data_IF_636082349391
#
_entry.id   IF_636082349391
#
_cell.length_a   1.000
_cell.length_b   1.000
_cell.length_c   1.000
_cell.angle_alpha   90.00
_cell.angle_beta   90.00
_cell.angle_gamma   90.00
#
_symmetry.space_group_name_H-M   'P 1'
#
loop_
_entity.id
_entity.type
_entity.pdbx_description
1 polymer ?
#
# COMPACT_ATOMS: atom_id res chain seq x y z
N UNK A 1 38.57 34.59 -49.13
CA UNK A 1 37.70 35.17 -49.41
C UNK A 1 36.03 34.28 -49.03
N UNK A 2 35.11 34.16 -48.38
CA UNK A 2 34.88 34.83 -47.25
C UNK A 2 33.87 34.19 -45.94
N UNK A 3 34.35 34.60 -44.84
CA UNK A 3 33.68 34.96 -43.23
C UNK A 3 32.58 33.77 -43.04
N UNK A 4 31.97 33.68 -41.98
CA UNK A 4 33.04 34.09 -40.23
C UNK A 4 31.45 33.01 -39.73
N UNK A 5 31.89 32.57 -38.32
CA UNK A 5 31.45 32.17 -37.19
C UNK A 5 30.01 31.53 -37.26
N UNK A 6 29.55 30.57 -36.79
CA UNK A 6 29.55 31.11 -34.65
C UNK A 6 28.72 29.80 -34.33
N UNK A 7 29.11 29.13 -32.83
CA UNK A 7 28.48 28.40 -32.00
C UNK A 7 26.98 28.64 -31.82
N UNK A 8 26.74 27.48 -32.31
CA UNK A 8 25.10 26.92 -31.91
C UNK A 8 25.71 25.57 -30.97
N UNK A 9 25.01 26.07 -29.57
CA UNK A 9 25.11 24.58 -28.90
C UNK A 9 23.18 24.15 -29.26
N UNK A 10 23.71 23.29 -29.71
CA UNK A 10 22.26 22.15 -30.18
C UNK A 10 22.28 21.79 -28.66
N UNK A 11 21.04 22.85 -28.29
CA UNK A 11 19.94 22.46 -27.30
C UNK A 11 19.70 21.29 -27.03
N UNK A 12 20.30 19.83 -26.36
CA UNK A 12 19.45 18.61 -26.46
C UNK A 12 18.24 18.76 -25.82
N UNK A 13 16.93 19.41 -26.74
CA UNK A 13 15.40 19.20 -26.51
C UNK A 13 15.57 17.52 -25.82
N UNK A 14 15.69 17.48 -25.28
CA UNK A 14 15.39 15.77 -24.65
C UNK A 14 13.93 15.91 -24.45
N UNK A 15 12.68 15.82 -25.17
CA UNK A 15 11.54 15.83 -25.61
C UNK A 15 10.87 14.20 -24.86
N UNK A 16 10.55 14.42 -23.41
CA UNK A 16 10.00 13.61 -22.81
C UNK A 16 10.27 12.25 -23.02
N UNK A 17 11.25 12.03 -22.83
CA UNK A 17 11.99 10.22 -22.32
C UNK A 17 10.79 9.95 -20.80
N UNK A 18 9.51 10.07 -20.81
CA UNK A 18 9.15 9.36 -19.80
C UNK A 18 9.87 8.08 -19.28
N UNK A 19 10.96 7.90 -18.97
CA UNK A 19 11.46 6.73 -17.98
C UNK A 19 10.07 6.02 -17.12
N UNK A 20 9.97 4.47 -18.16
CA UNK A 20 8.96 4.39 -17.26
C UNK A 20 8.68 3.43 -15.43
N UNK A 21 8.11 4.62 -15.24
CA UNK A 21 8.16 3.63 -13.61
C UNK A 21 8.81 2.44 -13.17
N UNK A 22 10.04 2.00 -12.48
CA UNK A 22 9.99 0.84 -12.45
C UNK A 22 9.30 0.51 -11.26
N UNK A 23 7.90 -0.76 -11.35
CA UNK A 23 7.62 -1.21 -10.00
C UNK A 23 7.36 -0.22 -8.96
N UNK A 24 6.30 0.96 -9.35
CA UNK A 24 5.42 1.71 -8.53
C UNK A 24 4.28 0.40 -7.72
N UNK A 25 4.48 0.13 -6.49
CA UNK A 25 3.83 -0.45 -5.38
C UNK A 25 2.64 -0.05 -5.52
N UNK A 26 1.52 -0.36 -5.85
CA UNK A 26 -0.08 0.09 -6.01
C UNK A 26 -1.06 -0.19 -4.75
N UNK A 27 -0.41 -1.24 -3.88
CA UNK A 27 -0.50 -1.51 -2.64
C UNK A 27 -0.16 -1.60 -1.37
N UNK A 28 -0.66 -1.58 -0.09
CA UNK A 28 -0.14 -1.40 0.88
C UNK A 28 0.60 -3.06 1.27
N UNK A 29 1.63 -2.83 1.87
CA UNK A 29 1.85 -4.19 2.64
C UNK A 29 1.96 -4.18 4.54
N UNK A 30 2.50 -5.55 4.60
CA UNK A 30 2.43 -5.59 5.99
C UNK A 30 4.04 -6.16 6.07
N UNK A 31 4.92 -4.67 6.54
CA UNK A 31 6.16 -5.11 6.42
C UNK A 31 6.87 -4.96 7.74
N UNK A 32 6.18 -5.68 8.86
CA UNK A 32 6.86 -6.08 10.32
C UNK A 32 5.62 -6.74 10.94
N UNK A 33 6.16 -8.20 11.41
CA UNK A 33 5.23 -8.74 12.48
C UNK A 33 6.30 -8.97 13.58
N UNK A 34 5.57 -8.57 14.69
CA UNK A 34 6.72 -8.97 15.91
C UNK A 34 5.74 -9.85 17.06
N UNK A 35 6.14 -10.71 17.15
CA UNK A 35 5.37 -11.77 18.08
C UNK A 35 5.87 -11.68 20.03
N UNK A 36 7.09 -11.26 20.04
CA UNK A 36 7.93 -10.84 21.10
C UNK A 36 8.58 -9.73 21.35
N UNK A 37 8.42 -9.43 22.58
CA UNK A 37 7.72 -9.94 23.79
C UNK A 37 6.69 -9.52 24.02
N UNK A 38 5.53 -10.20 24.48
CA UNK A 38 3.69 -9.84 24.94
C UNK A 38 3.55 -8.18 24.64
N UNK A 39 4.49 -7.56 25.55
CA UNK A 39 4.80 -5.86 25.61
C UNK A 39 4.54 -5.27 24.35
N UNK A 40 5.47 -5.66 24.04
CA UNK A 40 5.65 -5.04 22.06
C UNK A 40 5.65 -5.54 21.24
N UNK A 41 4.14 -6.52 20.80
CA UNK A 41 4.11 -7.39 19.89
C UNK A 41 3.06 -6.08 18.81
N UNK A 42 3.21 -6.61 17.66
CA UNK A 42 2.52 -5.40 16.86
C UNK A 42 2.47 -5.68 15.25
N UNK A 43 2.03 -5.05 14.21
CA UNK A 43 1.89 -5.45 12.81
C UNK A 43 2.30 -4.17 12.42
N UNK A 44 3.28 -3.87 11.58
CA UNK A 44 3.36 -2.50 10.65
C UNK A 44 2.73 -2.92 9.38
N UNK A 45 1.80 -1.60 9.03
CA UNK A 45 1.27 -1.15 7.81
C UNK A 45 2.01 -0.45 7.46
N UNK A 46 2.75 -0.47 6.07
CA UNK A 46 3.43 0.61 5.47
C UNK A 46 2.74 0.78 3.87
N UNK A 47 3.01 1.92 3.59
CA UNK A 47 2.32 2.32 2.37
C UNK A 47 3.69 2.60 1.32
N UNK A 48 3.70 1.78 0.56
CA UNK A 48 4.94 1.74 -0.40
C UNK A 48 4.39 3.09 -1.68
N UNK A 49 3.40 3.03 -1.89
CA UNK A 49 2.41 3.84 -2.96
C UNK A 49 3.15 5.34 -3.07
N UNK A 50 2.47 5.95 -3.71
CA UNK A 50 2.67 7.42 -4.07
C UNK A 50 1.29 8.04 -3.67
N UNK A 51 0.70 7.73 -3.57
CA UNK A 51 -0.58 8.32 -2.66
C UNK A 51 -1.47 7.58 -1.08
N UNK A 52 -2.19 8.87 -0.94
CA UNK A 52 -2.57 8.58 0.25
C UNK A 52 -3.87 7.45 0.13
N UNK A 53 -3.44 6.54 0.97
CA UNK A 53 -4.46 5.53 0.88
C UNK A 53 -5.80 5.61 2.34
N UNK A 54 -7.09 5.53 1.85
CA UNK A 54 -7.87 5.13 2.63
C UNK A 54 -8.72 3.95 2.98
N UNK A 55 -8.31 3.76 4.07
CA UNK A 55 -8.53 2.70 5.49
C UNK A 55 -10.13 2.46 5.42
N UNK A 56 -11.11 3.06 5.54
CA UNK A 56 -11.95 3.12 5.60
C UNK A 56 -12.83 1.65 5.52
N UNK A 57 -12.27 0.63 4.56
CA UNK A 57 -12.91 -0.70 3.89
C UNK A 57 -11.47 -1.51 4.47
N UNK A 58 -10.67 -1.58 4.81
CA UNK A 58 -9.71 -2.11 5.35
C UNK A 58 -9.75 -2.78 6.45
N UNK A 59 -9.42 -4.12 6.89
CA UNK A 59 -9.58 -5.12 8.02
C UNK A 59 -8.69 -5.89 7.83
N UNK A 60 -7.83 -6.39 9.68
CA UNK A 60 -7.32 -7.77 9.79
C UNK A 60 -7.90 -8.38 10.57
N UNK A 61 -7.19 -9.84 10.33
CA UNK A 61 -7.81 -10.88 10.40
C UNK A 61 -6.66 -12.05 10.55
N UNK A 62 -6.71 -12.56 11.60
CA UNK A 62 -6.16 -14.05 11.99
C UNK A 62 -7.02 -15.51 11.46
N UNK A 63 -8.35 -15.37 11.55
CA UNK A 63 -9.49 -15.89 10.92
C UNK A 63 -9.54 -17.12 10.18
N UNK A 64 -8.71 -18.45 10.51
CA UNK A 64 -8.64 -18.81 9.37
C UNK A 64 -9.69 -20.12 9.31
N UNK A 65 -10.70 -19.58 8.14
CA UNK A 65 -11.78 -20.31 8.30
C UNK A 65 -11.74 -21.62 7.60
N UNK A 66 -12.20 -22.12 8.31
CA UNK A 66 -12.12 -24.19 7.61
C UNK A 66 -12.81 -24.05 6.43
N UNK A 67 -12.00 -23.83 5.62
CA UNK A 67 -12.38 -24.22 4.56
C UNK A 67 -13.52 -23.18 3.17
N UNK A 68 -13.74 -21.83 4.32
CA UNK A 68 -15.31 -21.15 3.90
C UNK A 68 -14.70 -19.85 2.83
N UNK A 69 -13.63 -19.19 3.09
CA UNK A 69 -13.26 -18.08 2.59
C UNK A 69 -13.80 -16.73 3.38
N UNK A 70 -14.10 -17.01 4.59
CA UNK A 70 -14.92 -16.04 5.47
C UNK A 70 -14.21 -14.85 5.27
N UNK A 71 -13.25 -14.76 4.92
CA UNK A 71 -12.12 -13.73 4.68
C UNK A 71 -12.66 -12.24 3.58
N UNK A 72 -13.45 -13.24 3.06
CA UNK A 72 -14.34 -12.16 1.50
C UNK A 72 -15.82 -11.80 2.44
N UNK A 73 -16.34 -12.24 3.08
CA UNK A 73 -17.38 -12.35 3.54
C UNK A 73 -17.68 -10.86 4.23
N UNK A 74 -16.39 -10.63 5.81
CA UNK A 74 -15.86 -9.41 5.88
C UNK A 74 -16.02 -8.07 4.60
N UNK A 75 -15.31 -8.25 3.58
CA UNK A 75 -15.68 -6.96 2.63
C UNK A 75 -17.14 -6.62 2.56
N UNK A 76 -18.05 -8.01 2.67
CA UNK A 76 -19.31 -7.66 2.05
C UNK A 76 -20.33 -7.34 2.85
N UNK A 77 -19.55 -6.84 4.09
CA UNK A 77 -21.06 -5.86 5.11
C UNK A 77 -21.56 -7.18 5.78
N UNK A 78 -21.31 -8.59 5.78
CA UNK A 78 -21.70 -9.51 6.60
C UNK A 78 -20.76 -9.42 8.38
N UNK A 79 -22.59 -8.94 8.76
CA UNK A 79 -22.34 -8.33 9.65
C UNK A 79 -22.20 -9.84 10.85
N UNK A 80 -20.98 -10.08 11.29
CA UNK A 80 -20.72 -10.97 12.22
C UNK A 80 -19.82 -12.46 11.49
N UNK A 81 -18.65 -12.21 10.96
CA UNK A 81 -17.67 -13.51 11.34
C UNK A 81 -18.50 -13.53 12.65
N UNK A 82 -18.74 -15.45 12.47
CA UNK A 82 -18.03 -16.20 13.94
C UNK A 82 -16.77 -16.40 14.18
N UNK A 83 -16.07 -14.98 14.53
CA UNK A 83 -14.59 -15.12 15.18
C UNK A 83 -14.85 -16.16 16.26
N UNK A 84 -13.86 -16.87 16.08
CA UNK A 84 -13.70 -18.12 17.03
C UNK A 84 -13.05 -17.22 18.16
N UNK A 85 -12.72 -18.04 20.03
CA UNK A 85 -12.27 -17.38 20.83
C UNK A 85 -11.16 -16.82 21.08
N UNK A 86 -10.13 -17.75 19.73
CA UNK A 86 -9.06 -17.09 19.77
C UNK A 86 -8.44 -16.54 18.28
N UNK A 87 -9.25 -15.93 17.67
CA UNK A 87 -9.55 -15.43 16.06
C UNK A 87 -9.77 -13.99 16.48
N UNK A 88 -8.95 -12.89 15.90
CA UNK A 88 -9.56 -11.53 15.96
C UNK A 88 -9.76 -10.96 14.38
N UNK A 89 -10.79 -10.13 14.70
CA UNK A 89 -11.16 -9.17 13.20
C UNK A 89 -11.50 -7.81 13.49
N UNK A 90 -10.68 -6.57 13.09
CA UNK A 90 -10.65 -5.32 13.38
C UNK A 90 -10.40 -4.38 12.30
N UNK A 91 -11.58 -3.54 12.22
CA UNK A 91 -11.88 -2.59 11.27
C UNK A 91 -10.62 -1.42 11.42
N UNK A 92 -10.23 -0.64 10.28
CA UNK A 92 -9.74 0.97 10.61
C UNK A 92 -11.01 1.71 11.00
N UNK A 93 -11.24 2.23 11.54
CA UNK A 93 -12.13 3.42 12.02
C UNK A 93 -12.54 4.60 10.81
N UNK A 94 -13.77 4.84 10.22
CA UNK A 94 -14.24 5.74 9.43
C UNK A 94 -13.04 6.63 8.92
N UNK A 95 -12.62 7.10 7.95
CA UNK A 95 -11.78 8.49 7.96
C UNK A 95 -10.30 8.37 8.17
N UNK A 96 -10.16 6.54 8.63
CA UNK A 96 -8.51 6.47 8.43
C UNK A 96 -7.62 6.59 7.55
N UNK A 97 -6.61 7.01 7.77
CA UNK A 97 -5.85 6.84 6.23
C UNK A 97 -4.59 6.76 6.42
N UNK A 98 -3.39 6.37 5.25
CA UNK A 98 -2.18 5.91 5.85
C UNK A 98 -1.66 6.98 4.15
N UNK A 99 -0.44 8.15 4.71
CA UNK A 99 0.05 8.88 3.89
C UNK A 99 1.32 7.81 3.36
N UNK A 100 2.02 8.36 2.16
CA UNK A 100 3.13 7.66 1.58
C UNK A 100 4.32 7.79 2.63
N UNK A 101 5.08 6.51 2.70
CA UNK A 101 6.42 6.20 3.32
C UNK A 101 5.89 6.05 4.76
#
# INVERSE_FOLDING_TARGET
MQFVRRFLFAGLLCLGLALPAFGQNDHLLISEFVVTPTAGEFIEIYNPTNATVDLTTYYLTDDVSNNNNDYIKVVNGAAALAVANFDFLVKFPDGASIAPG
#
